data_IF_923124282924
#
_entry.id   IF_923124282924
#
_cell.length_a   1.000
_cell.length_b   1.000
_cell.length_c   1.000
_cell.angle_alpha   90.00
_cell.angle_beta   90.00
_cell.angle_gamma   90.00
#
_symmetry.space_group_name_H-M   'P 1'
#
loop_
_entity.id
_entity.type
_entity.pdbx_description
1 polymer ?
#
# COMPACT_ATOMS: atom_id res chain seq x y z
N UNK A 1 -8.56 8.81 -20.08
CA UNK A 1 -9.50 8.37 -21.99
C UNK A 1 -8.49 8.86 -22.53
N UNK A 2 -9.12 7.93 -24.29
CA UNK A 2 -8.33 8.73 -25.36
C UNK A 2 -9.41 8.98 -26.30
N UNK A 3 -9.02 10.05 -27.09
CA UNK A 3 -9.81 10.53 -28.63
C UNK A 3 -8.83 9.79 -29.89
N UNK A 4 -9.43 8.76 -30.68
CA UNK A 4 -9.16 8.83 -31.60
C UNK A 4 -10.17 9.39 -33.21
N UNK A 5 -9.28 9.52 -34.27
CA UNK A 5 -9.86 9.81 -35.12
C UNK A 5 -10.27 8.50 -36.13
N UNK A 6 -10.86 8.93 -37.04
CA UNK A 6 -11.42 7.84 -38.25
C UNK A 6 -10.59 7.00 -38.52
N UNK A 7 -9.33 7.52 -38.66
CA UNK A 7 -8.19 6.57 -39.53
C UNK A 7 -7.22 6.04 -38.52
N UNK A 8 -7.61 6.43 -37.30
CA UNK A 8 -6.61 5.73 -36.27
C UNK A 8 -6.18 6.66 -35.27
N UNK A 9 -5.81 8.14 -35.85
CA UNK A 9 -4.73 8.67 -35.27
C UNK A 9 -5.30 9.34 -33.83
N UNK A 10 -4.41 9.33 -33.16
CA UNK A 10 -4.40 9.75 -31.86
C UNK A 10 -4.91 11.17 -31.74
N UNK A 11 -5.77 11.60 -30.90
CA UNK A 11 -6.41 13.27 -31.36
C UNK A 11 -5.58 13.75 -29.83
N UNK A 12 -6.33 13.17 -28.70
CA UNK A 12 -6.10 13.20 -27.65
C UNK A 12 -5.98 12.21 -26.07
N UNK A 13 -5.01 12.25 -25.30
CA UNK A 13 -5.26 11.12 -24.16
C UNK A 13 -4.90 12.08 -23.28
N UNK A 14 -6.29 11.91 -21.98
CA UNK A 14 -6.43 12.75 -20.89
C UNK A 14 -4.94 11.74 -19.84
N UNK A 15 -4.90 12.30 -18.85
CA UNK A 15 -4.17 12.28 -17.50
C UNK A 15 -4.64 10.64 -17.17
N UNK A 16 -4.00 10.08 -16.63
CA UNK A 16 -4.22 9.04 -16.16
C UNK A 16 -4.46 9.18 -14.38
N UNK A 17 -5.41 8.30 -13.81
CA UNK A 17 -5.48 8.26 -12.51
C UNK A 17 -6.07 9.88 -11.86
N UNK A 18 -6.61 10.68 -12.72
CA UNK A 18 -6.95 12.12 -12.20
C UNK A 18 -8.65 12.04 -12.88
N UNK A 19 -9.24 12.87 -12.59
CA UNK A 19 -9.96 13.71 -13.24
C UNK A 19 -9.89 14.82 -13.97
N UNK A 20 -10.45 14.54 -15.36
CA UNK A 20 -10.46 15.68 -15.87
C UNK A 20 -11.33 15.80 -17.57
N UNK A 21 -11.28 17.01 -17.97
CA UNK A 21 -12.63 17.63 -18.95
C UNK A 21 -12.48 17.70 -19.63
N UNK A 22 -12.32 17.12 -20.76
CA UNK A 22 -11.86 17.40 -22.53
C UNK A 22 -13.36 17.85 -23.07
N UNK A 23 -12.98 19.11 -23.69
CA UNK A 23 -13.78 19.18 -24.79
C UNK A 23 -13.31 19.03 -26.57
N UNK A 24 -14.88 18.19 -26.73
CA UNK A 24 -13.65 18.35 -28.37
C UNK A 24 -15.15 18.90 -29.25
N UNK A 25 -15.14 19.35 -30.79
CA UNK A 25 -16.25 19.89 -31.31
C UNK A 25 -15.92 18.79 -32.78
N UNK A 26 -17.21 18.36 -32.75
CA UNK A 26 -17.22 17.68 -34.11
C UNK A 26 -17.35 18.09 -35.32
N UNK A 27 -18.77 19.48 -35.35
CA UNK A 27 -18.56 20.11 -36.70
C UNK A 27 -17.57 21.24 -37.15
N UNK A 28 -16.57 21.42 -36.47
CA UNK A 28 -15.88 22.22 -36.99
C UNK A 28 -14.74 21.52 -38.16
N UNK A 29 -15.13 22.22 -39.59
CA UNK A 29 -13.83 21.53 -40.53
C UNK A 29 -12.63 22.15 -39.66
N UNK A 30 -11.47 21.02 -39.82
CA UNK A 30 -10.31 20.81 -39.13
C UNK A 30 -8.92 21.90 -38.95
N UNK A 31 -9.42 23.25 -39.28
CA UNK A 31 -8.86 24.34 -38.39
C UNK A 31 -9.19 24.89 -37.37
N UNK A 32 -10.57 24.50 -36.64
CA UNK A 32 -10.52 24.98 -35.28
C UNK A 32 -10.71 23.74 -34.18
N UNK A 33 -9.82 22.77 -34.24
CA UNK A 33 -9.35 21.90 -33.09
C UNK A 33 -8.67 22.51 -32.14
N UNK A 34 -9.54 22.50 -31.23
CA UNK A 34 -8.51 22.64 -30.13
C UNK A 34 -7.62 22.10 -29.37
N UNK A 35 -6.65 22.19 -29.37
CA UNK A 35 -5.43 21.94 -29.11
C UNK A 35 -5.66 20.76 -27.83
N UNK A 36 -5.73 19.61 -28.49
CA UNK A 36 -6.56 18.55 -27.76
C UNK A 36 -5.03 18.01 -27.03
N UNK A 37 -4.81 18.01 -25.95
CA UNK A 37 -3.11 17.70 -24.64
C UNK A 37 -3.24 15.72 -25.00
N UNK A 38 -1.91 15.40 -26.19
CA UNK A 38 -1.84 13.70 -25.95
C UNK A 38 -0.94 13.92 -24.76
N UNK A 39 -1.52 13.73 -23.47
CA UNK A 39 -0.67 13.66 -22.19
C UNK A 39 0.40 12.03 -22.86
N UNK A 40 1.79 12.07 -22.10
CA UNK A 40 2.65 11.00 -22.22
C UNK A 40 1.76 9.77 -21.88
N UNK A 41 1.94 8.43 -22.14
CA UNK A 41 1.88 7.33 -21.15
C UNK A 41 2.93 7.39 -19.98
N UNK A 42 2.63 6.89 -18.97
CA UNK A 42 3.15 7.01 -17.49
C UNK A 42 4.43 5.06 -17.94
N UNK A 43 5.73 5.53 -17.50
CA UNK A 43 6.11 4.48 -17.29
C UNK A 43 5.35 3.31 -16.22
N UNK A 44 5.17 1.75 -17.17
CA UNK A 44 4.49 0.81 -16.30
C UNK A 44 4.70 0.72 -14.51
N UNK A 45 5.48 0.44 -14.52
CA UNK A 45 6.11 0.16 -13.08
C UNK A 45 5.40 2.11 -12.30
N UNK A 46 5.34 3.06 -12.57
CA UNK A 46 4.99 4.10 -12.33
C UNK A 46 3.40 4.15 -12.60
N UNK A 47 2.67 3.94 -13.47
CA UNK A 47 1.35 3.09 -13.54
C UNK A 47 0.66 2.42 -12.58
N UNK A 48 1.40 1.37 -12.47
CA UNK A 48 0.73 0.19 -11.55
C UNK A 48 1.46 0.80 -9.87
N UNK A 49 2.04 1.53 -9.87
CA UNK A 49 2.37 1.96 -8.44
C UNK A 49 0.93 2.92 -8.11
N UNK A 50 1.15 3.92 -8.88
CA UNK A 50 -0.09 5.17 -9.43
C UNK A 50 -1.29 4.68 -8.91
N UNK A 51 -1.74 3.97 -9.64
CA UNK A 51 -3.17 3.02 -9.66
C UNK A 51 -3.46 2.24 -8.34
N UNK A 52 -2.58 1.58 -7.52
CA UNK A 52 -2.58 1.18 -6.22
C UNK A 52 -2.44 2.21 -5.28
N UNK A 53 -1.66 3.22 -4.97
CA UNK A 53 -2.08 4.35 -3.87
C UNK A 53 -3.20 5.14 -4.53
N UNK A 54 -3.72 5.20 -5.85
CA UNK A 54 -5.29 6.33 -5.81
C UNK A 54 -5.80 5.13 -5.29
N UNK A 55 -6.25 3.44 -5.48
CA UNK A 55 -7.15 2.34 -4.95
C UNK A 55 -6.96 2.57 -3.20
N UNK A 56 -5.71 2.72 -2.60
CA UNK A 56 -5.80 2.92 -1.43
C UNK A 56 -6.60 4.17 -0.61
N UNK A 57 -5.92 5.00 -1.15
CA UNK A 57 -6.44 6.50 -1.25
C UNK A 57 -8.13 6.61 -1.07
N UNK A 58 -8.78 6.10 -2.73
CA UNK A 58 -9.94 5.84 -2.48
C UNK A 58 -10.63 4.81 -1.34
N UNK A 59 -9.93 4.11 -1.36
CA UNK A 59 -10.79 2.86 -0.08
C UNK A 59 -10.81 3.46 1.69
N UNK A 60 -9.45 4.25 1.72
CA UNK A 60 -9.53 4.90 3.11
C UNK A 60 -11.08 5.82 2.99
N UNK A 61 -10.78 7.12 1.98
CA UNK A 61 -11.53 8.19 2.04
C UNK A 61 -13.05 7.61 2.07
N UNK A 62 -13.54 6.69 1.42
CA UNK A 62 -15.27 5.91 1.10
C UNK A 62 -15.60 5.40 2.56
N UNK A 63 -14.56 4.61 3.01
CA UNK A 63 -14.66 4.18 4.60
C UNK A 63 -14.50 5.08 5.93
N UNK A 64 -14.05 6.24 5.88
CA UNK A 64 -13.79 7.49 6.44
C UNK A 64 -11.96 6.87 7.39
N UNK A 65 -11.72 6.01 6.72
CA UNK A 65 -10.12 5.58 7.69
C UNK A 65 -9.60 7.15 7.57
N UNK A 66 -8.94 7.81 9.00
CA UNK A 66 -7.90 8.53 8.40
C UNK A 66 -6.48 8.57 8.39
N UNK A 67 -6.10 7.29 8.37
CA UNK A 67 -4.28 6.56 8.06
C UNK A 67 -4.56 5.09 8.30
N UNK A 68 -3.29 4.55 7.91
CA UNK A 68 -3.17 3.32 8.10
C UNK A 68 -2.48 3.00 9.10
N UNK A 69 -2.43 0.95 9.31
CA UNK A 69 -1.29 0.28 10.16
C UNK A 69 -1.29 -1.05 9.84
N UNK A 70 0.30 -0.61 9.61
CA UNK A 70 0.30 -2.39 8.89
C UNK A 70 2.15 -2.78 9.82
N UNK A 71 1.99 -3.85 9.67
CA UNK A 71 3.73 -4.48 9.79
C UNK A 71 4.86 -4.36 9.21
N UNK A 72 5.78 -3.65 9.32
CA UNK A 72 7.04 -3.53 8.70
C UNK A 72 8.01 -4.48 9.68
N UNK A 73 8.28 -5.21 8.54
CA UNK A 73 9.80 -6.05 8.89
C UNK A 73 11.18 -5.80 8.70
N UNK A 74 11.33 -5.07 7.66
CA UNK A 74 12.63 -4.84 7.11
C UNK A 74 12.63 -5.30 5.96
N UNK A 75 11.28 -5.63 5.63
CA UNK A 75 11.48 -6.57 3.99
C UNK A 75 11.11 -5.54 3.06
N UNK A 76 11.32 -5.96 1.73
CA UNK A 76 10.96 -4.67 0.85
C UNK A 76 8.93 -4.62 0.34
N UNK A 77 8.56 -5.69 0.74
CA UNK A 77 7.18 -5.95 0.79
C UNK A 77 6.64 -4.89 1.58
N UNK A 78 7.03 -4.62 2.60
CA UNK A 78 6.68 -3.98 3.58
C UNK A 78 6.92 -2.46 3.75
N UNK A 79 7.95 -2.12 3.20
CA UNK A 79 8.22 -0.56 2.75
C UNK A 79 7.97 -0.35 1.50
N UNK A 80 7.57 -1.29 0.64
CA UNK A 80 6.86 -0.75 -0.52
C UNK A 80 5.77 -0.21 -0.29
N UNK A 81 4.72 -1.42 0.99
CA UNK A 81 3.40 -1.05 1.04
C UNK A 81 3.02 0.52 2.03
N UNK A 82 4.34 0.43 2.78
CA UNK A 82 4.52 1.84 3.74
C UNK A 82 4.51 3.00 3.03
N UNK A 83 5.60 2.94 2.27
CA UNK A 83 5.76 4.09 0.74
C UNK A 83 4.49 4.59 0.19
N UNK A 84 3.57 3.37 -0.16
CA UNK A 84 2.72 3.93 -0.92
C UNK A 84 1.23 3.96 -0.09
N UNK A 85 1.23 4.47 1.52
CA UNK A 85 0.71 4.37 2.42
C UNK A 85 0.61 6.13 2.50
N UNK A 86 2.16 5.54 2.74
CA UNK A 86 2.47 7.51 3.28
C UNK A 86 2.17 8.38 1.44
N UNK A 87 2.02 8.34 0.71
CA UNK A 87 1.78 8.46 -0.84
C UNK A 87 0.21 9.21 -1.03
N UNK A 88 -0.21 8.11 -0.13
CA UNK A 88 -1.88 8.43 -0.18
C UNK A 88 -2.47 9.80 0.99
N UNK A 89 -1.24 10.36 0.96
CA UNK A 89 -1.34 11.63 1.98
C UNK A 89 -1.55 11.80 3.33
N UNK A 90 -1.64 10.49 3.99
CA UNK A 90 -2.10 9.65 5.25
C UNK A 90 -1.16 10.50 6.46
N UNK A 91 -1.27 11.42 7.34
CA UNK A 91 -0.61 11.67 8.67
C UNK A 91 -0.26 10.80 9.47
N UNK A 92 -0.90 9.75 8.77
CA UNK A 92 -1.33 8.62 9.91
C UNK A 92 -0.95 7.11 9.72
N UNK A 93 0.32 6.97 9.10
CA UNK A 93 0.86 6.00 8.93
C UNK A 93 1.29 5.03 10.40
N UNK A 94 0.88 4.21 10.66
CA UNK A 94 1.77 3.40 11.53
C UNK A 94 2.05 2.24 11.43
N UNK A 95 3.45 1.84 11.24
CA UNK A 95 4.34 0.77 11.09
C UNK A 95 4.59 -0.07 12.42
N UNK A 96 4.20 -0.90 12.20
CA UNK A 96 4.41 -2.05 13.93
C UNK A 96 5.93 -3.09 13.22
N UNK A 97 6.68 -2.83 14.16
CA UNK A 97 7.75 -4.27 14.08
C UNK A 97 7.58 -5.03 14.82
N UNK A 98 7.52 -6.29 14.65
CA UNK A 98 6.74 -7.89 15.64
C UNK A 98 8.13 -8.77 15.33
N UNK A 99 9.29 -8.35 16.19
CA UNK A 99 10.38 -9.23 15.82
C UNK A 99 9.69 -10.52 16.95
N UNK A 100 10.49 -11.66 16.32
CA UNK A 100 10.62 -13.06 16.98
C UNK A 100 12.16 -13.34 17.87
N UNK A 101 12.49 -14.05 18.41
CA UNK A 101 13.79 -14.30 18.50
C UNK A 101 14.78 -14.81 17.46
N UNK A 102 14.07 -14.64 16.57
CA UNK A 102 14.80 -15.32 15.08
C UNK A 102 15.16 -14.09 14.39
N UNK A 103 14.49 -12.31 14.73
CA UNK A 103 14.28 -11.54 13.85
C UNK A 103 16.12 -11.12 14.16
N UNK A 104 16.68 -11.10 12.47
CA UNK A 104 18.03 -10.09 12.72
C UNK A 104 17.80 -8.58 13.00
N UNK A 105 18.95 -8.25 13.81
CA UNK A 105 19.01 -6.47 14.07
C UNK A 105 19.01 -5.97 13.37
N UNK A 106 19.44 -6.14 11.53
CA UNK A 106 19.22 -5.34 10.68
C UNK A 106 18.17 -5.22 10.03
N UNK A 107 17.34 -5.98 10.11
CA UNK A 107 15.98 -5.95 9.83
C UNK A 107 14.79 -5.17 10.75
N UNK A 108 15.23 -4.86 11.96
CA UNK A 108 14.91 -3.89 13.22
C UNK A 108 15.31 -2.89 12.54
N UNK A 109 16.76 -2.57 12.45
CA UNK A 109 17.00 -0.64 11.97
C UNK A 109 16.38 -0.69 10.30
N UNK A 110 16.53 -1.42 9.64
CA UNK A 110 15.93 -0.77 8.05
C UNK A 110 14.54 -0.50 8.64
N UNK A 111 13.89 -1.26 9.16
CA UNK A 111 12.36 -0.87 9.29
C UNK A 111 11.73 0.39 10.07
N UNK A 112 12.93 0.46 11.12
CA UNK A 112 13.43 1.94 11.91
C UNK A 112 13.71 3.02 10.90
N UNK A 113 14.29 3.11 10.47
CA UNK A 113 15.10 3.95 9.08
C UNK A 113 13.83 4.52 8.12
N UNK A 114 13.22 3.35 7.48
CA UNK A 114 11.79 3.40 6.91
C UNK A 114 10.90 4.61 7.41
N UNK A 115 10.57 3.88 8.56
CA UNK A 115 9.82 4.46 9.16
C UNK A 115 10.39 6.44 9.94
N UNK A 116 11.10 6.24 9.51
CA UNK A 116 12.10 7.86 10.21
C UNK A 116 12.01 8.40 8.32
N UNK A 117 12.09 8.28 7.42
CA UNK A 117 12.41 8.09 6.23
C UNK A 117 11.02 9.04 5.79
N UNK A 118 10.04 8.71 6.14
CA UNK A 118 8.51 8.73 5.18
C UNK A 118 7.72 9.43 6.71
N UNK A 119 8.43 9.52 7.75
CA UNK A 119 7.74 10.15 8.60
C UNK A 119 6.26 10.09 9.40
N UNK A 120 6.27 7.90 9.32
CA UNK A 120 5.34 7.14 9.90
C UNK A 120 5.70 7.26 11.75
N UNK A 121 4.93 6.99 12.16
CA UNK A 121 4.80 6.32 13.56
C UNK A 121 5.26 5.00 13.71
N UNK A 122 6.60 4.83 14.40
CA UNK A 122 6.92 3.58 14.68
C UNK A 122 6.76 2.75 16.01
N UNK A 123 6.54 1.79 16.16
CA UNK A 123 6.00 0.75 17.50
C UNK A 123 7.38 -0.48 17.25
N UNK A 124 7.52 -0.62 18.15
CA UNK A 124 8.51 -2.05 18.19
C UNK A 124 7.47 -3.30 19.55
N UNK A 125 6.58 -4.06 18.59
CA UNK A 125 5.62 -5.02 19.61
C UNK A 125 6.65 -6.54 19.67
N UNK A 126 7.18 -6.79 20.31
CA UNK A 126 7.56 -8.37 20.46
C UNK A 126 6.52 -9.28 20.64
N UNK A 127 7.00 -10.56 19.69
CA UNK A 127 5.73 -11.52 20.06
C UNK A 127 6.16 -12.23 20.75
N UNK A 128 7.47 -12.34 21.30
CA UNK A 128 7.32 -13.53 22.16
C UNK A 128 7.02 -13.48 23.43
N UNK A 129 6.30 -12.64 24.29
CA UNK A 129 5.36 -13.11 25.05
C UNK A 129 3.97 -13.85 25.23
N UNK A 130 3.53 -13.47 23.69
CA UNK A 130 2.26 -13.66 23.27
C UNK A 130 2.51 -15.17 22.80
N UNK A 131 3.00 -15.82 22.53
CA UNK A 131 3.48 -16.49 21.58
C UNK A 131 3.75 -17.87 22.95
N UNK A 132 4.70 -17.27 23.87
CA UNK A 132 4.67 -18.25 24.96
C UNK A 132 3.53 -18.49 25.55
N UNK A 133 2.76 -17.39 26.22
CA UNK A 133 1.23 -17.59 26.36
C UNK A 133 0.59 -18.96 25.80
N UNK A 134 0.56 -18.35 24.46
CA UNK A 134 0.06 -19.98 23.80
C UNK A 134 0.39 -20.72 23.59
N UNK A 135 2.14 -20.80 23.64
CA UNK A 135 2.82 -22.16 24.01
C UNK A 135 2.26 -23.02 24.76
N UNK A 136 1.85 -22.33 26.21
CA UNK A 136 2.09 -23.40 27.53
C UNK A 136 0.57 -23.67 27.55
N UNK A 137 -0.40 -23.17 26.62
CA UNK A 137 -1.54 -23.88 26.61
C UNK A 137 -2.05 -24.46 25.48
N UNK A 138 -1.21 -24.68 23.95
CA UNK A 138 -1.70 -25.16 22.83
C UNK A 138 -0.58 -26.55 22.58
N UNK A 139 0.56 -26.87 23.21
CA UNK A 139 1.44 -27.20 22.61
C UNK A 139 1.94 -27.56 21.28
N UNK A 140 2.09 -26.20 20.69
CA UNK A 140 2.51 -26.61 19.06
C UNK A 140 3.80 -26.32 18.76
N UNK A 141 3.95 -27.19 17.79
CA UNK A 141 5.18 -27.72 16.94
C UNK A 141 5.71 -27.44 15.69
N UNK A 142 6.93 -27.60 15.10
CA UNK A 142 6.76 -26.63 13.81
C UNK A 142 5.93 -26.16 13.18
N UNK A 143 5.58 -26.46 11.76
CA UNK A 143 4.99 -25.82 11.02
C UNK A 143 3.35 -24.85 12.10
N UNK A 144 2.85 -25.28 12.90
CA UNK A 144 1.60 -25.02 13.50
C UNK A 144 2.33 -23.90 14.61
N UNK A 145 3.37 -23.57 15.13
CA UNK A 145 4.57 -23.05 15.92
C UNK A 145 4.17 -21.82 14.95
N UNK A 146 4.71 -21.37 13.40
CA UNK A 146 5.40 -21.06 12.55
C UNK A 146 4.26 -20.22 12.31
N UNK A 147 3.00 -20.74 11.86
CA UNK A 147 1.70 -20.05 11.75
C UNK A 147 1.26 -19.62 12.99
N UNK A 148 1.54 -20.29 14.12
CA UNK A 148 1.03 -18.90 15.38
C UNK A 148 1.77 -18.16 15.64
N UNK A 149 2.94 -17.62 15.22
CA UNK A 149 3.89 -16.46 15.01
C UNK A 149 3.13 -15.48 13.88
N UNK A 150 2.30 -16.41 12.71
CA UNK A 150 1.80 -15.07 11.77
C UNK A 150 0.33 -15.00 12.31
N UNK A 151 -0.23 -15.69 12.69
CA UNK A 151 -1.73 -14.75 13.33
C UNK A 151 -1.24 -13.76 14.93
N UNK A 152 -0.24 -14.38 15.49
CA UNK A 152 -0.08 -13.26 16.88
C UNK A 152 -0.33 -11.95 15.93
N UNK A 153 1.23 -11.96 14.63
CA UNK A 153 1.52 -10.86 14.26
C UNK A 153 -0.18 -9.48 13.66
N UNK A 154 -1.06 -10.52 13.08
CA UNK A 154 -2.05 -10.61 12.67
C UNK A 154 -3.13 -9.29 13.46
N UNK A 155 -3.39 -10.70 14.76
CA UNK A 155 -3.48 -9.92 16.11
C UNK A 155 -3.18 -8.46 16.42
N UNK A 156 -1.73 -8.40 16.49
CA UNK A 156 -1.29 -7.04 17.04
C UNK A 156 -1.70 -5.95 15.85
N UNK A 157 -1.96 -6.32 14.39
CA UNK A 157 -2.03 -5.34 13.37
C UNK A 157 -3.48 -4.74 14.03
N UNK A 158 -4.10 -6.39 14.01
CA UNK A 158 -6.07 -5.53 13.96
C UNK A 158 -6.05 -4.56 15.25
N UNK A 159 -5.74 -5.40 16.11
CA UNK A 159 -5.57 -4.28 17.63
C UNK A 159 -5.43 -3.19 17.48
N UNK A 160 -4.11 -2.81 16.81
CA UNK A 160 -3.49 -1.51 16.36
C UNK A 160 -4.65 -0.60 15.47
N UNK A 161 -5.28 -1.52 14.75
CA UNK A 161 -6.25 -0.67 13.93
C UNK A 161 -7.35 -0.07 14.37
N UNK A 162 -7.89 -1.51 15.47
CA UNK A 162 -9.12 -0.88 16.26
C UNK A 162 -9.27 -0.14 17.23
N UNK A 163 -7.98 -0.16 17.61
CA UNK A 163 -7.89 1.42 18.93
C UNK A 163 -7.80 2.23 18.54
N UNK A 164 -7.06 2.48 16.85
CA UNK A 164 -6.33 3.56 16.70
C UNK A 164 -7.72 4.04 15.33
N UNK A 165 -8.40 3.73 15.31
CA UNK A 165 -9.42 3.70 13.71
C UNK A 165 -8.58 3.85 12.59
N UNK A 166 -7.86 2.90 12.54
CA UNK A 166 -6.70 2.84 11.22
C UNK A 166 -7.23 1.57 10.75
N UNK A 167 -6.68 1.72 8.80
CA UNK A 167 -7.11 0.62 8.25
C UNK A 167 -6.05 -0.01 8.14
N UNK A 168 -5.72 -1.31 8.65
CA UNK A 168 -4.98 -2.81 8.11
C UNK A 168 -4.82 -2.77 7.29
N UNK A 169 -3.52 -3.15 6.72
CA UNK A 169 -2.81 -3.18 5.36
C UNK A 169 -2.46 -4.18 5.43
N UNK A 170 -2.30 -5.37 4.95
CA UNK A 170 -1.52 -6.61 4.61
C UNK A 170 -0.27 -6.42 3.62
N UNK A 171 0.83 -6.60 3.64
CA UNK A 171 1.91 -6.86 3.10
C UNK A 171 2.40 -7.92 1.67
N UNK A 172 1.16 -9.02 1.82
CA UNK A 172 1.60 -9.69 1.11
C UNK A 172 2.07 -9.86 -0.71
N UNK A 173 2.15 -10.63 -1.04
CA UNK A 173 2.62 -10.05 -2.65
C UNK A 173 1.96 -11.07 -3.14
N UNK A 174 1.66 -11.24 -4.84
CA UNK A 174 0.95 -12.26 -5.46
C UNK A 174 1.47 -13.62 -5.72
N UNK A 175 2.95 -13.40 -5.27
CA UNK A 175 3.15 -14.88 -5.44
C UNK A 175 2.91 -15.79 -4.25
N UNK A 176 3.65 -15.18 -3.27
CA UNK A 176 2.68 -15.75 -1.66
C UNK A 176 1.30 -16.54 -1.90
N UNK A 177 0.18 -15.19 -2.34
CA UNK A 177 -1.18 -15.32 -2.27
C UNK A 177 -1.19 -16.59 -3.33
N UNK A 178 -0.42 -16.95 -4.03
CA UNK A 178 -0.11 -18.34 -5.37
C UNK A 178 0.02 -19.82 -5.23
N UNK A 179 0.85 -19.51 -3.60
CA UNK A 179 1.39 -21.40 -3.15
C UNK A 179 -0.02 -22.03 -1.90
#
# INVERSE_FOLDING_TARGET
SVMVDADGTLIERSPMFMENLTFWDFDSAAEHQAKAEIVPELDPDEEVYTACVLGLKDYMAKNHFTGVTLGLSGGIDSALVAAMADACGGENVWGISMPSMYSSDGSKDDAADLASNIGAHYEVQPIEPLFNAYQQQLDLDGVSAENLQARIRGVIVMASSNSRGLLAVATGNKSELAC
#
